data_IF_654946279673
#
_entry.id   IF_654946279673
#
_cell.length_a   1.000
_cell.length_b   1.000
_cell.length_c   1.000
_cell.angle_alpha   90.00
_cell.angle_beta   90.00
_cell.angle_gamma   90.00
#
_symmetry.space_group_name_H-M   'P 1'
#
loop_
_entity.id
_entity.type
_entity.pdbx_description
1 polymer ?
#
# COMPACT_ATOMS: atom_id res chain seq x y z
N UNK A 1 5.75 -1.43 12.93
CA UNK A 1 5.28 -1.84 13.77
C UNK A 1 6.20 -2.71 14.51
N UNK A 2 6.81 -3.20 16.03
CA UNK A 2 6.84 -4.86 16.10
C UNK A 2 6.29 -5.71 15.34
N UNK A 3 5.69 -5.71 14.57
CA UNK A 3 5.34 -6.51 14.45
C UNK A 3 5.83 -7.11 12.30
N UNK A 4 6.59 -6.03 12.20
CA UNK A 4 6.63 -5.81 10.55
C UNK A 4 5.60 -5.69 9.62
N UNK A 5 4.79 -4.69 10.32
CA UNK A 5 4.15 -4.59 9.53
C UNK A 5 3.23 -3.03 9.60
N UNK A 6 2.99 -2.32 8.88
CA UNK A 6 2.74 -0.47 8.85
C UNK A 6 1.52 -0.01 7.44
N UNK A 7 1.53 1.60 7.66
CA UNK A 7 0.82 1.97 7.11
C UNK A 7 1.29 3.23 6.44
N UNK A 8 1.14 3.22 5.25
CA UNK A 8 1.47 4.70 4.20
C UNK A 8 0.27 5.37 3.94
N UNK A 9 0.13 6.61 4.53
CA UNK A 9 -0.80 7.51 3.70
C UNK A 9 -0.42 8.66 3.03
N UNK A 10 -1.56 8.72 1.81
CA UNK A 10 -1.36 9.79 1.46
C UNK A 10 -2.71 10.98 1.31
N UNK A 11 -2.26 11.92 1.88
CA UNK A 11 -3.63 12.85 2.12
C UNK A 11 -3.30 13.85 0.98
N UNK A 12 -4.58 13.86 0.29
CA UNK A 12 -4.66 15.14 -0.59
C UNK A 12 -4.53 16.76 -0.14
N UNK A 13 -5.28 17.59 -1.12
CA UNK A 13 -5.64 18.85 -0.43
C UNK A 13 -6.70 18.66 0.75
N UNK A 14 -7.12 19.44 1.69
CA UNK A 14 -8.27 19.56 2.45
C UNK A 14 -9.65 19.43 1.78
N UNK A 15 -9.40 20.09 0.77
CA UNK A 15 -10.91 19.80 -0.50
C UNK A 15 -10.86 18.37 -1.23
N UNK A 16 -10.37 17.42 -1.15
CA UNK A 16 -9.76 16.00 -1.87
C UNK A 16 -9.32 16.09 -2.58
N UNK A 17 -8.71 14.96 -4.09
CA UNK A 17 -8.76 14.58 -4.95
C UNK A 17 -9.26 14.13 -5.64
N UNK A 18 -9.63 13.97 -7.01
CA UNK A 18 -10.18 13.66 -7.56
C UNK A 18 -9.69 11.58 -8.20
N UNK A 19 -10.18 11.12 -8.21
CA UNK A 19 -9.81 9.94 -8.18
C UNK A 19 -10.20 8.62 -8.90
N UNK A 20 -9.02 7.74 -9.82
CA UNK A 20 -9.59 6.43 -10.26
C UNK A 20 -8.79 5.09 -9.53
N UNK A 21 -9.40 4.31 -10.03
CA UNK A 21 -9.01 2.85 -9.59
C UNK A 21 -8.71 1.66 -11.06
N UNK A 22 -8.21 1.21 -10.50
CA UNK A 22 -7.99 -0.60 -11.36
C UNK A 22 -7.70 -1.28 -10.44
N UNK A 23 -8.43 -2.44 -9.98
CA UNK A 23 -7.75 -3.52 -9.38
C UNK A 23 -8.05 -4.60 -10.11
N UNK A 24 -7.12 -5.22 -9.95
CA UNK A 24 -6.48 -6.84 -10.55
C UNK A 24 -6.29 -8.17 -9.62
N UNK A 25 -6.44 -9.05 -9.77
CA UNK A 25 -6.13 -10.00 -9.12
C UNK A 25 -7.34 -10.78 -8.50
N UNK A 26 -7.41 -12.25 -8.12
CA UNK A 26 -8.69 -12.24 -7.21
C UNK A 26 -8.71 -12.31 -5.68
N UNK A 27 -8.21 -11.84 -5.19
CA UNK A 27 -8.21 -11.20 -3.33
C UNK A 27 -7.53 -9.34 -3.03
N UNK A 28 -8.17 -9.00 -4.10
CA UNK A 28 -8.22 -7.32 -3.66
C UNK A 28 -8.67 -7.41 -1.87
N UNK A 29 -7.83 -7.13 -0.94
CA UNK A 29 -8.42 -6.14 -0.09
C UNK A 29 -8.36 -4.92 0.03
N UNK A 30 -9.43 -4.52 -0.06
CA UNK A 30 -9.43 -3.09 -0.17
C UNK A 30 -10.53 -2.52 0.23
N UNK A 31 -10.47 -1.32 0.49
CA UNK A 31 -11.84 -0.23 0.83
C UNK A 31 -11.86 0.85 0.38
N UNK A 32 -13.67 1.07 -0.12
CA UNK A 32 -13.99 2.40 -0.49
C UNK A 32 -13.70 2.26 -2.16
N UNK A 33 -13.02 1.13 -3.12
CA UNK A 33 -12.79 1.36 -4.16
C UNK A 33 -14.24 1.38 -5.06
N UNK A 34 -15.13 1.16 -4.75
CA UNK A 34 -16.33 0.96 -5.25
C UNK A 34 -17.22 2.54 -5.39
N UNK A 35 -16.85 3.40 -4.60
CA UNK A 35 -16.74 4.82 -5.05
C UNK A 35 -15.90 5.75 -6.15
N UNK A 36 -14.97 4.74 -6.86
CA UNK A 36 -14.12 5.33 -7.40
C UNK A 36 -15.24 4.89 -9.28
N UNK A 37 -16.03 4.65 -9.35
CA UNK A 37 -16.37 3.81 -10.36
C UNK A 37 -17.37 5.52 -10.95
N UNK A 38 -16.90 5.45 -12.11
CA UNK A 38 -17.53 6.45 -12.78
C UNK A 38 -19.24 6.89 -12.69
N UNK A 39 -19.65 5.84 -12.12
CA UNK A 39 -21.52 5.97 -12.04
C UNK A 39 -21.22 6.24 -10.86
N UNK A 40 -20.48 6.19 -9.46
CA UNK A 40 -20.55 7.00 -8.28
C UNK A 40 -21.05 8.45 -7.98
N UNK A 41 -21.68 8.74 -7.27
CA UNK A 41 -22.23 9.85 -6.92
C UNK A 41 -20.72 10.91 -6.52
N UNK A 42 -19.63 10.31 -6.01
CA UNK A 42 -18.60 10.57 -5.48
C UNK A 42 -17.60 11.39 -6.51
N UNK A 43 -17.01 12.57 -6.25
CA UNK A 43 -15.99 12.70 -7.71
C UNK A 43 -14.70 13.14 -6.85
N UNK A 44 -14.50 12.84 -5.43
CA UNK A 44 -13.09 13.08 -4.96
C UNK A 44 -13.22 11.88 -3.53
N UNK A 45 -11.85 11.99 -3.41
CA UNK A 45 -11.09 11.56 -2.29
C UNK A 45 -10.41 12.26 -1.28
N UNK A 46 -10.75 12.09 0.04
CA UNK A 46 -10.01 12.38 0.83
C UNK A 46 -8.72 12.04 1.61
N UNK A 47 -8.38 10.53 1.23
CA UNK A 47 -7.46 10.19 1.48
C UNK A 47 -6.92 8.93 1.04
N UNK A 48 -5.94 8.36 0.52
CA UNK A 48 -5.26 6.88 0.22
C UNK A 48 -4.65 6.17 1.04
N UNK A 49 -4.87 5.11 1.64
CA UNK A 49 -3.93 4.63 2.60
C UNK A 49 -3.69 3.18 1.93
N UNK A 50 -2.46 2.95 2.17
CA UNK A 50 -1.59 1.59 2.17
C UNK A 50 -1.33 1.20 3.15
N UNK A 51 -1.77 -0.30 3.47
CA UNK A 51 -1.49 -1.19 4.76
C UNK A 51 -1.39 -2.12 4.78
N UNK A 52 0.15 -2.89 5.49
CA UNK A 52 -0.24 -4.19 5.58
C UNK A 52 -1.04 -4.95 6.19
N UNK A 53 -1.33 -6.53 7.06
CA UNK A 53 -2.22 -7.19 7.55
C UNK A 53 -3.32 -7.63 6.89
N UNK A 54 -3.01 -7.64 5.71
CA UNK A 54 -4.04 -8.23 4.42
C UNK A 54 -5.37 -7.61 4.88
N UNK A 55 -6.36 -8.28 4.73
CA UNK A 55 -7.83 -7.91 4.88
C UNK A 55 -7.85 -7.46 6.37
N UNK A 56 -7.62 -8.33 7.11
CA UNK A 56 -7.25 -7.13 8.90
C UNK A 56 -6.61 -5.86 8.81
N UNK A 57 -5.88 -5.46 8.23
CA UNK A 57 -5.38 -4.33 7.84
C UNK A 57 -6.11 -3.33 7.50
N UNK A 58 -7.59 -2.80 7.15
CA UNK A 58 -8.34 -2.06 6.88
C UNK A 58 -8.99 -1.86 8.03
N UNK A 59 -9.06 -2.31 8.99
CA UNK A 59 -8.90 -1.77 10.58
C UNK A 59 -8.23 -0.33 10.65
N UNK A 60 -7.19 0.27 9.96
CA UNK A 60 -6.33 1.00 10.10
C UNK A 60 -6.99 2.63 9.55
N UNK A 61 -7.78 2.42 8.26
CA UNK A 61 -8.69 3.69 7.69
C UNK A 61 -9.53 4.11 8.66
N UNK A 62 -10.10 3.10 9.59
CA UNK A 62 -11.05 3.73 10.53
C UNK A 62 -10.15 4.88 11.48
N UNK A 63 -9.35 4.61 12.15
CA UNK A 63 -7.84 6.05 12.14
C UNK A 63 -7.67 7.41 11.21
N UNK A 64 -7.75 6.56 10.11
CA UNK A 64 -7.52 7.75 8.87
C UNK A 64 -9.13 8.76 9.45
N UNK A 65 -10.15 7.97 8.67
CA UNK A 65 -11.54 8.62 9.12
C UNK A 65 -11.73 9.21 10.09
N UNK A 66 -11.13 8.77 11.26
CA UNK A 66 -11.32 9.77 12.48
C UNK A 66 -10.85 10.76 12.49
N UNK A 67 -9.03 10.70 11.69
CA UNK A 67 -8.67 12.17 12.03
C UNK A 67 -8.93 12.80 11.11
N UNK A 68 -9.37 12.90 9.98
CA UNK A 68 -10.25 13.70 8.64
C UNK A 68 -11.33 14.24 9.19
N UNK A 69 -12.26 13.64 9.93
CA UNK A 69 -13.72 13.91 10.88
C UNK A 69 -13.34 15.11 11.55
N UNK A 70 -12.45 14.86 12.71
CA UNK A 70 -11.41 15.65 13.60
C UNK A 70 -11.07 17.28 12.78
N UNK A 71 -10.89 17.29 11.64
CA UNK A 71 -10.16 18.10 10.78
C UNK A 71 -11.24 19.07 9.96
N UNK A 72 -12.95 18.32 9.70
CA UNK A 72 -13.66 18.84 9.45
C UNK A 72 -13.51 18.14 7.69
N UNK A 73 -13.21 17.56 7.42
CA UNK A 73 -12.49 16.90 5.80
C UNK A 73 -13.40 15.56 5.47
N UNK A 74 -14.19 15.63 4.60
CA UNK A 74 -14.99 15.10 3.99
C UNK A 74 -16.16 15.04 2.92
N UNK A 75 -17.09 14.40 2.83
CA UNK A 75 -17.74 14.36 2.08
C UNK A 75 -19.18 15.39 2.75
N UNK A 76 -19.38 16.54 2.32
CA UNK A 76 -20.59 17.60 3.41
C UNK A 76 -21.90 16.94 3.81
N UNK A 77 -22.51 16.66 4.48
CA UNK A 77 -23.69 16.10 5.14
C UNK A 77 -24.91 17.49 5.80
N UNK A 78 -25.58 17.03 6.19
CA UNK A 78 -26.66 17.71 7.36
C UNK A 78 -25.99 17.74 8.59
N UNK A 79 -25.25 16.08 8.88
CA UNK A 79 -25.00 15.85 9.94
C UNK A 79 -23.17 16.13 10.02
N UNK A 80 -22.70 16.43 9.57
CA UNK A 80 -21.22 16.12 9.77
C UNK A 80 -20.67 16.41 8.31
N UNK A 81 -19.36 15.83 8.45
CA UNK A 81 -18.63 15.14 7.23
C UNK A 81 -18.47 13.75 7.07
N UNK A 82 -18.34 13.38 6.13
CA UNK A 82 -17.74 12.32 5.88
C UNK A 82 -16.93 11.57 5.16
N UNK A 83 -15.49 11.62 5.77
CA UNK A 83 -14.33 11.11 4.88
C UNK A 83 -14.62 10.28 4.18
N UNK A 84 -14.33 10.12 2.36
CA UNK A 84 -13.54 8.98 2.21
C UNK A 84 -12.33 8.68 1.90
N UNK A 85 -12.16 7.48 2.36
CA UNK A 85 -11.14 7.51 2.72
C UNK A 85 -10.56 5.86 1.77
N UNK A 86 -9.85 5.83 0.54
CA UNK A 86 -10.05 4.82 -0.04
C UNK A 86 -8.33 3.97 0.42
N UNK A 87 -8.88 2.44 0.63
CA UNK A 87 -7.60 1.52 1.16
C UNK A 87 -7.17 0.51 0.14
N UNK A 88 -5.67 0.32 -0.07
CA UNK A 88 -5.47 -1.04 -0.34
C UNK A 88 -4.46 -1.87 0.77
N UNK A 89 -4.59 -3.30 1.12
CA UNK A 89 -3.42 -3.73 1.86
C UNK A 89 -3.17 -4.89 1.12
N UNK A 90 -1.98 -4.84 1.48
CA UNK A 90 -1.14 -6.12 1.46
C UNK A 90 -0.85 -6.96 2.49
N UNK A 91 -0.54 -8.53 1.18
CA UNK A 91 -0.41 -9.42 2.59
C UNK A 91 1.15 -9.37 2.86
N UNK A 92 1.28 -9.15 4.54
CA UNK A 92 2.52 -9.39 4.91
C UNK A 92 2.46 -10.07 6.39
N UNK A 93 1.30 -10.97 6.47
CA UNK A 93 1.10 -11.81 7.82
C UNK A 93 2.06 -12.76 7.97
N UNK A 94 3.18 -13.41 6.84
CA UNK A 94 4.13 -14.21 7.19
C UNK A 94 5.53 -13.41 7.86
N UNK A 95 5.98 -12.28 7.88
CA UNK A 95 6.75 -11.39 8.20
C UNK A 95 7.73 -11.67 9.69
N UNK A 96 6.63 -11.72 10.32
CA UNK A 96 7.06 -11.78 12.01
C UNK A 96 6.04 -12.22 12.95
N UNK A 97 4.62 -11.50 13.21
CA UNK A 97 3.77 -12.30 13.76
C UNK A 97 2.52 -11.83 12.66
N UNK A 98 1.49 -12.65 13.16
CA UNK A 98 0.51 -12.46 12.54
C UNK A 98 -0.89 -12.31 13.52
N UNK A 99 -0.64 -11.64 14.77
CA UNK A 99 -1.59 -11.06 15.79
C UNK A 99 -0.95 -9.81 15.67
N UNK A 100 0.10 -8.64 15.10
CA UNK A 100 0.19 -7.67 15.70
C UNK A 100 -0.24 -6.72 13.37
N UNK A 101 -1.14 -6.21 13.68
CA UNK A 101 -1.94 -5.59 12.46
C UNK A 101 -1.98 -3.89 12.46
N UNK A 102 -2.13 -3.52 11.50
CA UNK A 102 -2.48 -2.07 11.42
C UNK A 102 -3.87 -2.28 11.68
N UNK A 103 -3.92 -1.30 12.59
CA UNK A 103 -4.82 -0.66 13.48
C UNK A 103 -5.70 0.47 13.56
N UNK A 104 -7.03 1.28 13.97
CA UNK A 104 -7.12 2.30 14.19
C UNK A 104 -5.99 2.90 14.60
N UNK A 105 -5.95 3.21 15.61
CA UNK A 105 -4.49 3.72 16.23
C UNK A 105 -3.71 4.42 15.39
N UNK A 106 -2.63 3.23 14.85
CA UNK A 106 -1.91 3.56 13.96
C UNK A 106 -2.42 4.17 12.70
N UNK A 107 -3.31 3.87 12.02
CA UNK A 107 -4.08 4.79 10.72
C UNK A 107 -4.05 6.26 11.46
N UNK A 108 -4.62 6.91 12.49
CA UNK A 108 -4.59 7.99 13.25
C UNK A 108 -3.46 8.17 13.03
N UNK A 109 -1.94 7.53 13.86
CA UNK A 109 -0.75 8.09 14.04
C UNK A 109 -0.43 8.25 12.75
N UNK A 110 -0.61 7.90 11.77
CA UNK A 110 0.29 8.11 10.29
C UNK A 110 -0.57 9.44 9.96
N UNK A 111 -1.91 9.41 10.01
CA UNK A 111 -1.95 10.80 9.72
C UNK A 111 -1.34 12.53 10.23
N UNK A 112 -1.30 12.08 11.63
CA UNK A 112 0.09 12.66 12.15
C UNK A 112 1.17 12.72 12.27
N UNK A 113 1.88 12.34 11.79
CA UNK A 113 3.16 11.89 10.60
C UNK A 113 3.18 12.69 9.69
N UNK A 114 2.30 12.63 9.14
CA UNK A 114 2.35 13.11 7.42
C UNK A 114 1.61 14.67 7.53
N UNK A 115 1.00 14.89 8.49
CA UNK A 115 1.45 16.25 8.67
C UNK A 115 2.46 17.11 8.66
N UNK A 116 3.85 16.80 8.96
CA UNK A 116 5.35 17.02 8.49
C UNK A 116 5.75 16.78 7.87
N UNK A 117 4.94 16.11 6.30
CA UNK A 117 5.84 15.54 5.33
C UNK A 117 6.67 14.82 5.27
N UNK A 118 7.09 13.68 6.71
CA UNK A 118 7.89 13.10 6.90
C UNK A 118 7.57 11.45 6.73
N UNK A 119 7.97 11.60 5.37
CA UNK A 119 8.34 10.41 4.98
C UNK A 119 9.78 9.40 3.80
N UNK A 120 9.77 8.27 4.03
CA UNK A 120 10.89 7.88 3.73
C UNK A 120 10.66 6.60 2.95
N UNK A 121 11.29 6.50 1.96
CA UNK A 121 11.60 4.55 1.12
C UNK A 121 12.20 3.96 2.03
N UNK A 122 11.60 2.48 1.47
CA UNK A 122 12.72 1.09 2.25
C UNK A 122 11.55 0.73 3.14
N UNK A 123 12.17 -0.08 4.00
CA UNK A 123 11.23 -0.78 4.71
C UNK A 123 10.24 -0.41 6.09
N UNK A 124 9.57 0.76 5.34
CA UNK A 124 8.95 1.59 6.43
C UNK A 124 7.40 1.99 6.11
N UNK A 125 6.65 2.25 6.95
CA UNK A 125 5.26 2.11 6.68
C UNK A 125 4.57 1.34 5.77
N UNK A 126 3.67 0.84 4.67
CA UNK A 126 3.36 -0.54 3.89
C UNK A 126 4.12 -0.97 3.84
N UNK A 127 5.66 -0.60 3.44
CA UNK A 127 6.57 -1.44 3.03
C UNK A 127 6.97 -1.80 4.13
N UNK A 128 6.40 -1.76 5.44
CA UNK A 128 7.92 -2.98 6.53
C UNK A 128 7.34 -4.46 6.50
N UNK A 129 6.29 -4.82 6.18
CA UNK A 129 6.07 -6.35 5.94
C UNK A 129 6.30 -6.79 4.61
N UNK A 130 6.49 -6.03 3.62
CA UNK A 130 6.42 -5.87 2.33
C UNK A 130 7.77 -7.11 1.84
N UNK A 131 7.23 -8.20 0.81
CA UNK A 131 7.93 -9.14 0.14
C UNK A 131 8.01 -9.20 -1.40
N UNK A 132 8.56 -9.83 -2.21
CA UNK A 132 8.73 -10.39 -3.26
C UNK A 132 9.38 -11.87 -3.50
N UNK A 133 8.94 -12.59 -4.53
CA UNK A 133 9.70 -13.59 -4.92
C UNK A 133 9.11 -14.80 -4.26
N UNK A 134 7.67 -15.20 -4.08
CA UNK A 134 6.85 -15.89 -3.18
C UNK A 134 6.89 -17.11 -3.66
N UNK A 135 6.79 -17.56 -5.44
CA UNK A 135 6.62 -18.87 -5.77
C UNK A 135 6.85 -19.66 -5.02
N UNK A 136 8.50 -19.80 -4.56
CA UNK A 136 9.17 -20.94 -4.00
C UNK A 136 9.14 -20.94 -2.70
N UNK A 137 7.54 -20.16 -2.03
CA UNK A 137 7.57 -20.17 -0.57
C UNK A 137 8.26 -19.17 0.70
N UNK A 138 7.68 -18.98 1.81
CA UNK A 138 8.72 -17.79 2.24
C UNK A 138 10.07 -18.17 2.96
N UNK A 139 10.74 -19.11 2.72
CA UNK A 139 12.35 -19.36 2.64
C UNK A 139 12.74 -18.34 2.03
N UNK A 140 12.13 -18.73 0.38
CA UNK A 140 13.04 -17.98 -0.68
C UNK A 140 12.86 -16.51 -0.79
N UNK A 141 12.31 -15.74 -0.11
CA UNK A 141 11.19 -14.79 -0.67
C UNK A 141 12.53 -13.87 -0.14
N UNK A 142 12.43 -12.01 -0.61
CA UNK A 142 13.12 -11.23 -0.31
C UNK A 142 11.98 -10.06 0.33
N UNK A 143 12.87 -9.20 1.05
CA UNK A 143 12.12 -8.25 1.07
C UNK A 143 12.59 -7.29 0.61
N UNK A 144 11.25 -6.37 0.31
CA UNK A 144 11.19 -5.14 -0.42
C UNK A 144 10.53 -4.25 0.12
N UNK A 145 10.12 -3.17 -0.14
CA UNK A 145 9.30 -1.77 0.67
C UNK A 145 8.72 -0.93 0.10
N UNK A 146 8.35 -0.12 0.45
CA UNK A 146 7.74 1.19 -0.62
C UNK A 146 8.68 2.25 -1.09
N UNK A 147 8.52 2.67 -2.02
CA UNK A 147 9.31 3.50 -2.99
C UNK A 147 8.87 4.96 -3.50
N UNK A 148 9.44 5.78 -3.95
CA UNK A 148 8.42 7.06 -4.51
C UNK A 148 9.64 7.86 -5.61
N UNK A 149 8.83 8.25 -6.48
CA UNK A 149 9.62 9.06 -7.00
C UNK A 149 8.36 9.85 -7.69
N UNK A 150 9.02 11.30 -7.70
CA UNK A 150 8.51 12.13 -8.82
C UNK A 150 9.51 13.11 -9.59
N UNK A 151 8.45 13.61 -10.64
CA UNK A 151 9.09 14.08 -11.67
C UNK A 151 8.06 15.68 -11.82
N UNK A 152 8.59 16.57 -12.74
CA UNK A 152 7.98 17.63 -13.35
C UNK A 152 8.53 17.81 -14.27
N UNK A 153 7.35 18.39 -15.07
CA UNK A 153 7.49 19.20 -16.81
C UNK A 153 6.61 20.26 -16.82
N UNK A 154 7.21 21.21 -16.54
CA UNK A 154 6.41 22.89 -16.90
C UNK A 154 5.87 22.86 -15.55
N UNK A 155 4.52 22.80 -15.66
CA UNK A 155 3.67 23.32 -14.23
C UNK A 155 3.23 21.76 -14.03
N UNK A 156 3.09 20.80 -15.03
CA UNK A 156 2.86 19.43 -14.39
C UNK A 156 3.41 18.69 -13.67
N UNK A 157 2.71 18.19 -12.32
CA UNK A 157 3.58 17.05 -11.57
C UNK A 157 3.01 15.69 -11.38
N UNK A 158 4.43 15.08 -11.68
CA UNK A 158 3.34 13.05 -11.55
C UNK A 158 4.60 12.90 -10.15
N UNK A 159 3.51 11.76 -9.28
CA UNK A 159 4.52 11.12 -8.06
C UNK A 159 4.18 9.99 -8.25
N UNK A 160 4.38 8.91 -7.79
CA UNK A 160 4.48 7.63 -7.42
C UNK A 160 4.80 7.09 -6.43
N UNK A 161 3.86 6.24 -5.58
CA UNK A 161 4.39 5.65 -4.12
C UNK A 161 4.02 4.29 -4.71
N UNK A 162 4.94 3.09 -4.37
CA UNK A 162 4.92 1.79 -4.91
C UNK A 162 4.54 1.14 -3.23
N UNK A 163 3.94 -0.06 -2.88
CA UNK A 163 4.37 -0.46 -1.88
C UNK A 163 4.65 -2.37 -2.47
N UNK A 164 5.73 -2.76 -2.77
CA UNK A 164 5.80 -3.89 -3.36
C UNK A 164 5.95 -4.81 -2.84
N UNK A 165 4.92 -5.97 -3.19
CA UNK A 165 4.39 -7.06 -2.39
C UNK A 165 3.79 -8.05 -3.88
N UNK A 166 4.93 -8.25 -4.61
CA UNK A 166 4.46 -8.87 -5.33
C UNK A 166 4.84 -10.74 -5.15
N UNK A 167 3.90 -11.35 -6.17
CA UNK A 167 4.16 -12.59 -5.94
C UNK A 167 5.50 -13.20 -6.81
N UNK A 168 5.55 -12.67 -7.81
CA UNK A 168 6.84 -12.16 -8.78
C UNK A 168 8.10 -12.10 -8.34
N UNK A 169 8.92 -11.76 -9.37
CA UNK A 169 10.70 -11.04 -9.63
C UNK A 169 10.42 -9.57 -10.12
N UNK A 170 11.21 -9.03 -9.21
CA UNK A 170 11.37 -7.47 -10.27
C UNK A 170 12.47 -7.51 -10.71
N UNK A 171 12.57 -6.77 -11.82
CA UNK A 171 13.45 -6.27 -12.73
C UNK A 171 13.28 -4.89 -12.49
N UNK A 172 14.71 -4.75 -13.08
CA UNK A 172 14.92 -3.58 -13.66
C UNK A 172 15.02 -2.80 -15.40
N UNK A 173 13.57 -2.93 -15.82
CA UNK A 173 12.80 -2.62 -17.13
C UNK A 173 14.52 -1.98 -17.74
N UNK A 174 15.12 -1.05 -17.70
CA UNK A 174 15.97 -0.49 -18.85
C UNK A 174 16.92 -1.58 -19.28
N UNK A 175 17.66 -2.62 -18.32
CA UNK A 175 18.23 -3.52 -19.10
C UNK A 175 17.92 -4.88 -19.01
N UNK A 176 16.36 -5.35 -18.33
CA UNK A 176 16.27 -7.04 -17.85
C UNK A 176 16.67 -7.54 -16.92
N UNK A 177 17.54 -7.18 -15.76
CA UNK A 177 18.53 -7.32 -14.77
C UNK A 177 17.20 -7.57 -13.70
N UNK A 178 17.02 -8.86 -13.14
CA UNK A 178 16.51 -9.17 -11.69
C UNK A 178 17.33 -8.42 -10.91
N UNK A 179 16.73 -7.65 -9.77
CA UNK A 179 17.33 -6.89 -8.79
C UNK A 179 16.58 -7.42 -7.65
N UNK A 180 15.34 -8.62 -7.48
CA UNK A 180 14.62 -8.66 -6.40
C UNK A 180 14.14 -9.98 -6.88
N UNK A 181 13.60 -10.83 -5.75
CA UNK A 181 12.58 -12.02 -6.31
C UNK A 181 12.81 -13.09 -5.35
N UNK A 182 12.67 -14.36 -5.56
CA UNK A 182 12.82 -15.26 -5.13
C UNK A 182 14.51 -15.65 -5.04
N UNK A 183 15.15 -16.20 -3.80
CA UNK A 183 16.47 -16.29 -4.22
C UNK A 183 16.88 -17.68 -2.92
N UNK A 184 17.98 -18.28 -3.38
CA UNK A 184 18.32 -19.16 -2.75
C UNK A 184 19.57 -18.66 -2.08
N UNK A 185 19.15 -18.71 -0.39
CA UNK A 185 20.06 -17.98 0.37
C UNK A 185 21.28 -18.44 0.55
N UNK A 186 21.48 -20.21 0.24
CA UNK A 186 22.77 -20.59 0.77
C UNK A 186 23.96 -20.49 -0.86
N UNK A 187 23.48 -20.41 -2.07
CA UNK A 187 23.85 -20.08 -3.36
C UNK A 187 23.95 -19.19 -3.59
N UNK A 188 23.04 -17.69 -3.01
CA UNK A 188 22.83 -16.51 -3.04
C UNK A 188 22.56 -16.46 -4.85
N UNK A 189 21.77 -17.49 -5.25
CA UNK A 189 21.29 -16.78 -6.69
C UNK A 189 20.11 -16.56 -6.83
N UNK A 190 19.53 -15.61 -7.91
CA UNK A 190 18.02 -15.87 -7.80
C UNK A 190 17.74 -16.75 -8.39
N UNK A 191 16.45 -17.41 -8.32
CA UNK A 191 15.75 -18.28 -8.55
C UNK A 191 14.03 -17.75 -9.63
N UNK A 192 13.78 -18.07 -10.24
CA UNK A 192 13.27 -18.25 -11.63
C UNK A 192 11.15 -18.23 -11.13
N UNK A 193 10.47 -17.00 -10.66
CA UNK A 193 9.56 -17.72 -9.90
C UNK A 193 8.39 -17.36 -11.19
N UNK A 194 8.49 -17.03 -11.85
CA UNK A 194 7.72 -17.55 -13.78
C UNK A 194 8.30 -19.07 -13.95
N UNK A 195 9.16 -19.87 -13.92
CA UNK A 195 9.29 -21.09 -14.07
C UNK A 195 9.06 -21.74 -13.11
N UNK A 196 8.76 -21.48 -11.95
CA UNK A 196 8.01 -22.34 -10.57
C UNK A 196 6.67 -22.22 -10.72
N UNK A 197 5.97 -21.51 -11.54
CA UNK A 197 4.45 -21.34 -11.49
C UNK A 197 3.95 -21.95 -13.15
N UNK A 198 4.93 -22.07 -13.93
CA UNK A 198 4.72 -22.88 -15.09
C UNK A 198 4.84 -24.74 -14.53
N UNK A 199 5.53 -25.03 -13.17
CA UNK A 199 5.61 -26.07 -12.78
C UNK A 199 4.79 -26.58 -11.87
N UNK A 200 3.68 -26.12 -11.26
CA UNK A 200 2.38 -25.95 -10.53
C UNK A 200 1.21 -26.40 -11.16
N UNK A 201 1.27 -26.43 -12.66
CA UNK A 201 0.02 -26.45 -13.50
C UNK A 201 0.39 -28.26 -13.85
#
# INVERSE_FOLDING_TARGET
TEGATGCTVILPTDKGATCGVDIRGGGPANREGGLLNPLAANDSVNAVLLSGGSAFGLEASIGVTKYLEEKGIGFPTDYGVVPIVCQSCLFDLEMHTNTIRPDASLGYQVCLNAENNNYADGNVGAGCGATCGKAYGSEHMMKTGVGSCAYQLGDVKVGVIVACNSMGDVFDYTNGTQIAGAIDYNTKQFLNCEEALYMMQ
#
